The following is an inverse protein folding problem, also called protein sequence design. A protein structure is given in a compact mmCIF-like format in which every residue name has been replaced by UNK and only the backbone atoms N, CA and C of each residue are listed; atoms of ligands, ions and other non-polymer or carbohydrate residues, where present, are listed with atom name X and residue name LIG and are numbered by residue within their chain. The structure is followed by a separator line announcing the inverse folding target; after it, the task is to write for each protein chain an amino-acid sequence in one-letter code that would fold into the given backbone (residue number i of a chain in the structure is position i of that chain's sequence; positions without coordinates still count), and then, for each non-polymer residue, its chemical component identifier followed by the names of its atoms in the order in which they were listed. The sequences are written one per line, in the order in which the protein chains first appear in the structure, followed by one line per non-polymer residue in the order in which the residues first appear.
data_IF_363062812587
#
_entry.id   IF_363062812587
#
_cell.length_a   1.000
_cell.length_b   1.000
_cell.length_c   1.000
_cell.angle_alpha   90.00
_cell.angle_beta   90.00
_cell.angle_gamma   90.00
#
_symmetry.space_group_name_H-M   'P 1'
#
loop_
_entity.id
_entity.type
_entity.pdbx_description
1 polymer ?
#
# COMPACT_ATOMS: atom_id res chain seq x y z
N UNK A 1 20.53 25.71 -14.87
CA UNK A 1 21.74 25.51 -13.71
C UNK A 1 21.26 23.82 -13.07
N UNK A 2 21.89 22.72 -12.81
CA UNK A 2 21.24 21.57 -12.48
C UNK A 2 21.61 21.47 -10.64
N UNK A 3 20.77 21.31 -9.65
CA UNK A 3 20.81 21.04 -8.73
C UNK A 3 20.30 20.20 -8.36
N UNK A 4 20.88 19.27 -7.63
CA UNK A 4 20.95 18.13 -7.01
C UNK A 4 20.03 18.14 -6.06
N UNK A 5 19.03 17.21 -5.69
CA UNK A 5 17.74 16.73 -4.51
C UNK A 5 18.28 16.22 -3.46
N UNK A 6 19.04 15.34 -3.73
CA UNK A 6 19.70 14.71 -2.59
C UNK A 6 21.29 15.49 -2.33
N UNK A 7 21.97 15.95 -3.19
CA UNK A 7 23.64 16.43 -2.57
C UNK A 7 23.29 17.53 -1.97
N UNK A 8 22.15 18.57 -2.73
CA UNK A 8 21.79 19.93 -2.49
C UNK A 8 22.91 20.79 -3.08
N UNK A 9 24.01 19.61 -3.90
CA UNK A 9 25.14 20.98 -4.67
C UNK A 9 24.50 21.62 -5.93
N UNK A 10 25.31 22.26 -6.30
CA UNK A 10 24.88 22.90 -7.75
C UNK A 10 25.87 22.70 -8.63
N UNK A 11 25.34 22.35 -9.83
CA UNK A 11 26.72 21.40 -10.40
C UNK A 11 26.13 21.93 -12.08
N UNK A 12 27.23 22.64 -12.42
CA UNK A 12 27.42 23.64 -13.51
C UNK A 12 27.64 23.63 -14.85
N UNK A 13 28.06 21.65 -14.88
CA UNK A 13 28.44 20.83 -16.11
C UNK A 13 27.20 20.52 -16.28
N UNK A 14 27.56 19.70 -18.32
CA UNK A 14 26.36 19.11 -18.78
C UNK A 14 26.41 17.58 -18.38
N UNK A 15 26.18 17.71 -17.17
CA UNK A 15 25.89 16.29 -16.64
C UNK A 15 24.77 15.87 -16.04
N UNK A 16 23.98 14.54 -17.27
CA UNK A 16 22.68 14.17 -16.42
C UNK A 16 22.56 13.82 -15.21
N UNK A 17 23.67 13.58 -14.25
CA UNK A 17 23.24 12.52 -13.18
C UNK A 17 24.43 12.89 -12.29
N UNK A 18 24.12 12.82 -11.02
CA UNK A 18 25.22 13.44 -9.75
C UNK A 18 26.08 12.72 -9.67
N UNK A 19 26.94 13.06 -9.93
CA UNK A 19 28.67 11.98 -9.93
C UNK A 19 28.99 11.67 -8.13
N UNK A 20 28.21 12.17 -7.48
CA UNK A 20 28.34 12.28 -5.64
C UNK A 20 27.28 11.11 -5.81
N UNK A 21 26.19 11.31 -5.94
CA UNK A 21 24.90 10.27 -5.30
C UNK A 21 24.48 9.34 -6.72
N UNK A 22 24.87 9.36 -8.03
CA UNK A 22 24.28 8.96 -9.33
C UNK A 22 22.89 9.18 -9.24
N UNK A 23 21.86 10.28 -8.68
CA UNK A 23 20.81 10.69 -8.67
C UNK A 23 20.41 11.78 -10.53
N UNK A 24 19.95 11.27 -11.13
CA UNK A 24 19.70 12.33 -12.38
C UNK A 24 18.93 13.39 -11.73
N UNK A 25 19.69 14.43 -12.09
CA UNK A 25 19.38 16.02 -11.85
C UNK A 25 18.17 15.91 -13.27
N UNK A 26 17.20 17.03 -12.35
CA UNK A 26 15.72 17.42 -12.90
C UNK A 26 16.44 17.93 -13.85
N UNK A 27 16.25 18.09 -15.20
CA UNK A 27 16.78 19.81 -15.90
C UNK A 27 15.30 20.53 -15.34
N UNK A 28 16.12 21.79 -15.63
CA UNK A 28 15.92 23.06 -15.80
C UNK A 28 14.10 23.35 -16.10
N UNK A 29 13.15 23.13 -15.12
CA UNK A 29 12.20 24.39 -15.33
C UNK A 29 10.75 23.89 -16.27
N UNK A 30 10.87 23.43 -17.00
CA UNK A 30 9.87 22.95 -17.95
C UNK A 30 9.32 21.20 -18.02
N UNK A 31 7.71 21.12 -17.72
CA UNK A 31 7.07 19.95 -17.85
C UNK A 31 7.50 18.53 -17.40
N UNK A 32 8.01 18.70 -16.11
CA UNK A 32 8.20 17.05 -15.52
C UNK A 32 6.99 17.50 -14.03
N UNK A 33 5.61 17.59 -14.85
CA UNK A 33 4.67 17.27 -14.16
C UNK A 33 5.07 15.43 -13.38
N UNK A 34 4.78 15.49 -12.11
CA UNK A 34 5.08 13.57 -11.29
C UNK A 34 4.76 12.72 -12.02
N UNK A 35 5.70 12.33 -13.05
CA UNK A 35 5.58 11.30 -13.93
C UNK A 35 5.01 9.51 -13.37
N UNK A 36 5.42 10.03 -11.52
CA UNK A 36 5.16 9.04 -10.67
C UNK A 36 4.07 9.12 -9.61
N UNK A 37 2.99 8.54 -9.90
CA UNK A 37 1.98 8.48 -9.20
C UNK A 37 2.71 8.40 -7.43
N UNK A 38 2.09 9.12 -6.34
CA UNK A 38 2.76 9.31 -4.88
C UNK A 38 2.31 7.82 -4.61
N UNK A 39 2.98 6.61 -4.93
CA UNK A 39 1.74 5.41 -4.52
C UNK A 39 2.36 4.80 -2.98
N UNK A 40 3.36 5.98 -2.06
CA UNK A 40 3.24 5.93 -0.96
C UNK A 40 2.52 6.13 0.39
N UNK A 41 1.81 6.45 -0.31
CA UNK A 41 0.43 7.83 0.31
C UNK A 41 -0.71 6.54 0.37
N UNK A 42 -0.90 5.90 -1.04
CA UNK A 42 -1.88 4.83 -1.21
C UNK A 42 -1.69 3.62 -0.48
N UNK A 43 -0.49 2.99 -0.55
CA UNK A 43 -0.11 1.76 -0.29
C UNK A 43 -0.13 1.70 1.61
N UNK A 44 -0.25 2.72 1.81
CA UNK A 44 0.07 2.90 3.59
C UNK A 44 -1.39 2.97 4.07
N UNK A 45 -2.28 3.48 3.45
CA UNK A 45 -3.80 3.08 3.74
C UNK A 45 -4.41 2.44 3.56
N UNK A 46 -4.10 1.15 2.23
CA UNK A 46 -4.47 -0.15 1.61
C UNK A 46 -3.99 -0.82 2.50
N UNK A 47 -2.78 -1.08 3.43
CA UNK A 47 -2.27 -1.68 4.65
C UNK A 47 -2.93 -2.03 5.67
N UNK A 48 -3.45 -0.49 6.41
CA UNK A 48 -4.14 -0.07 7.37
C UNK A 48 -5.73 -1.46 7.05
N UNK A 49 -6.13 -0.89 6.09
CA UNK A 49 -7.58 -1.55 5.97
C UNK A 49 -7.40 -2.83 5.78
N UNK A 50 -6.85 -3.66 5.22
CA UNK A 50 -6.10 -4.97 5.28
C UNK A 50 -6.78 -5.53 6.65
N UNK A 51 -5.56 -4.97 7.18
CA UNK A 51 -5.42 -5.17 8.68
C UNK A 51 -7.01 -5.43 9.95
N UNK A 52 -7.48 -4.04 9.29
CA UNK A 52 -8.88 -3.82 9.66
C UNK A 52 -9.97 -4.83 9.48
N UNK A 53 -9.93 -4.83 8.13
CA UNK A 53 -11.33 -5.84 7.51
C UNK A 53 -11.04 -7.42 7.81
N UNK A 54 -9.27 -7.88 7.87
CA UNK A 54 -9.28 -8.85 8.59
C UNK A 54 -9.43 -9.31 9.92
N UNK A 55 -9.21 -8.43 10.57
CA UNK A 55 -10.03 -8.54 12.09
C UNK A 55 -11.31 -8.95 12.53
N UNK A 56 -12.01 -7.90 11.31
CA UNK A 56 -13.66 -7.89 11.51
C UNK A 56 -14.16 -9.63 10.42
N UNK A 57 -13.44 -9.82 9.63
CA UNK A 57 -13.74 -11.06 9.21
C UNK A 57 -13.77 -12.63 10.14
N UNK A 58 -12.51 -12.33 10.69
CA UNK A 58 -12.43 -13.23 12.07
C UNK A 58 -14.10 -13.41 12.90
N UNK A 59 -13.96 -12.10 13.36
CA UNK A 59 -14.98 -11.52 14.36
C UNK A 59 -16.41 -12.12 13.88
N UNK A 60 -16.57 -11.86 12.79
CA UNK A 60 -17.65 -11.96 12.22
C UNK A 60 -18.05 -13.83 12.05
N UNK A 61 -16.73 -14.33 11.66
CA UNK A 61 -16.61 -15.64 11.41
C UNK A 61 -17.38 -16.27 12.81
N UNK A 62 -17.02 -15.81 13.93
CA UNK A 62 -17.04 -16.45 15.25
C UNK A 62 -18.61 -16.27 15.54
N UNK A 63 -18.82 -14.99 15.25
CA UNK A 63 -20.56 -14.83 15.61
C UNK A 63 -21.08 -15.93 14.46
N UNK A 64 -21.34 -15.73 13.18
CA UNK A 64 -21.66 -16.68 12.80
C UNK A 64 -21.93 -18.21 13.12
N UNK A 65 -20.86 -18.62 13.76
CA UNK A 65 -20.37 -20.63 13.97
C UNK A 65 -21.39 -19.88 15.72
N UNK A 66 -21.02 -18.89 16.45
CA UNK A 66 -22.02 -19.12 17.63
C UNK A 66 -23.72 -19.31 17.20
N UNK A 67 -24.43 -18.09 16.10
CA UNK A 67 -25.54 -18.13 15.52
C UNK A 67 -25.93 -19.35 15.27
N UNK A 68 -25.08 -20.06 14.18
CA UNK A 68 -25.06 -21.94 13.84
C UNK A 68 -25.37 -22.52 15.12
N UNK A 69 -24.88 -22.69 16.06
CA UNK A 69 -24.85 -23.05 17.32
C UNK A 69 -25.98 -23.33 17.96
N UNK A 70 -26.43 -21.78 18.19
CA UNK A 70 -27.64 -21.53 18.75
C UNK A 70 -29.06 -22.20 17.90
N UNK A 71 -28.99 -22.18 16.80
CA UNK A 71 -30.03 -21.98 15.66
C UNK A 71 -30.02 -23.41 14.81
N UNK A 72 -29.21 -24.32 15.78
CA UNK A 72 -29.30 -25.49 14.66
C UNK A 72 -29.75 -26.59 14.36
N UNK A 73 -30.20 -26.81 12.61
CA UNK A 73 -31.49 -27.61 12.33
C UNK A 73 -30.45 -28.89 11.39
N UNK A 74 -29.17 -29.46 12.22
CA UNK A 74 -29.02 -30.56 12.05
C UNK A 74 -27.54 -30.11 10.40
N UNK A 75 -27.31 -29.41 10.25
CA UNK A 75 -26.68 -29.02 9.22
C UNK A 75 -25.59 -27.73 9.69
N UNK A 76 -24.13 -27.88 10.31
CA UNK A 76 -23.42 -26.86 10.40
C UNK A 76 -23.09 -26.06 9.11
N UNK A 77 -24.11 -25.27 8.57
CA UNK A 77 -23.81 -24.35 7.38
C UNK A 77 -22.59 -23.44 7.53
N UNK A 78 -22.64 -23.04 9.20
CA UNK A 78 -21.48 -21.77 8.87
C UNK A 78 -20.01 -22.43 9.25
N UNK A 79 -19.90 -23.28 9.63
CA UNK A 79 -18.23 -24.28 9.78
C UNK A 79 -18.17 -24.38 8.12
N UNK A 80 -18.85 -25.11 7.30
CA UNK A 80 -18.46 -25.02 6.13
C UNK A 80 -18.17 -23.44 5.17
N UNK A 81 -18.52 -22.13 5.46
CA UNK A 81 -18.60 -21.44 5.17
C UNK A 81 -17.28 -20.65 5.55
N UNK A 82 -17.11 -20.47 6.82
CA UNK A 82 -16.14 -20.31 7.50
C UNK A 82 -14.76 -21.00 7.25
N UNK A 83 -14.35 -22.15 6.71
CA UNK A 83 -13.51 -23.08 6.26
C UNK A 83 -13.28 -22.54 4.80
N UNK A 84 -14.13 -22.16 4.14
CA UNK A 84 -13.56 -21.86 2.65
C UNK A 84 -13.40 -20.58 2.73
N UNK A 85 -13.48 -19.12 3.49
CA UNK A 85 -13.60 -18.43 3.54
C UNK A 85 -11.93 -17.85 3.93
N UNK A 86 -11.04 -19.24 4.46
CA UNK A 86 -9.48 -19.11 5.23
C UNK A 86 -8.94 -20.14 4.20
#
# INVERSE_FOLDING_TARGET
MNKCKRCGVTINDETSRCLFCGMVLSGDGTGTEDIYPDIRKKTRFLKRFINIASYFAVVLEIFLIVLNYYNYSGIKWSVITGGAIF
#
